data_IF_173586108722
#
_entry.id   IF_173586108722
#
_cell.length_a   1.000
_cell.length_b   1.000
_cell.length_c   1.000
_cell.angle_alpha   90.00
_cell.angle_beta   90.00
_cell.angle_gamma   90.00
#
_symmetry.space_group_name_H-M   'P 1'
#
loop_
_entity.id
_entity.type
_entity.pdbx_description
1 polymer ?
#
# COMPACT_ATOMS: atom_id res chain seq x y z
N UNK A 1 -0.69 28.82 -14.13
CA UNK A 1 0.73 27.89 -13.68
C UNK A 1 0.45 26.65 -14.10
N UNK A 2 1.28 25.97 -14.54
CA UNK A 2 1.38 24.52 -14.62
C UNK A 2 1.94 23.46 -13.57
N UNK A 3 1.43 23.17 -13.00
CA UNK A 3 1.25 22.00 -11.82
C UNK A 3 1.92 20.59 -12.47
N UNK A 4 3.36 20.10 -11.57
CA UNK A 4 3.91 18.45 -12.07
C UNK A 4 3.43 18.16 -10.37
N UNK A 5 3.25 17.08 -10.13
CA UNK A 5 3.02 15.77 -9.40
C UNK A 5 3.72 14.61 -9.38
N UNK A 6 4.69 14.52 -8.27
CA UNK A 6 5.13 13.07 -8.00
C UNK A 6 4.99 12.35 -7.03
N UNK A 7 4.29 10.77 -7.04
CA UNK A 7 3.74 10.75 -6.03
C UNK A 7 4.88 9.22 -5.67
N UNK A 8 5.73 9.28 -4.36
CA UNK A 8 6.36 7.85 -4.06
C UNK A 8 5.96 7.04 -2.77
N UNK A 9 5.96 5.80 -3.05
CA UNK A 9 5.86 4.85 -1.42
C UNK A 9 4.46 4.22 -1.97
N UNK A 10 3.87 4.07 -1.02
CA UNK A 10 3.04 3.54 -0.64
C UNK A 10 1.11 4.05 -1.10
N UNK A 11 -0.08 3.08 -1.26
CA UNK A 11 -1.12 3.64 -1.55
C UNK A 11 -1.78 5.27 -0.15
N UNK A 12 -1.16 4.61 0.86
CA UNK A 12 -1.58 6.23 1.79
C UNK A 12 -1.31 7.50 1.30
N UNK A 13 0.46 7.45 0.46
CA UNK A 13 1.12 8.46 0.29
C UNK A 13 0.08 8.79 -1.42
N UNK A 14 -0.33 8.07 -1.80
CA UNK A 14 -1.19 8.12 -3.17
C UNK A 14 -2.15 8.95 -2.95
N UNK A 15 -3.32 8.46 -1.86
CA UNK A 15 -4.36 8.87 -1.90
C UNK A 15 -4.33 10.91 -0.98
N UNK A 16 -2.93 10.53 -0.29
CA UNK A 16 -2.12 12.29 -0.05
C UNK A 16 -1.85 13.05 -1.11
N UNK A 17 -1.54 12.79 -2.10
CA UNK A 17 -1.40 13.24 -3.24
C UNK A 17 -2.59 13.72 -4.36
N UNK A 18 -3.66 12.41 -4.52
CA UNK A 18 -4.82 12.61 -5.08
C UNK A 18 -5.47 14.29 -4.40
N UNK A 19 -5.69 14.04 -3.11
CA UNK A 19 -6.48 14.86 -2.41
C UNK A 19 -5.44 16.36 -2.63
N UNK A 20 -4.21 16.50 -2.48
CA UNK A 20 -3.72 17.96 -2.74
C UNK A 20 -3.73 18.06 -4.26
N UNK A 21 -3.51 17.17 -4.96
CA UNK A 21 -4.26 17.78 -6.64
C UNK A 21 -5.67 17.98 -6.61
N UNK A 22 -6.65 17.85 -5.80
CA UNK A 22 -7.80 18.04 -5.69
C UNK A 22 -7.50 19.67 -5.13
N UNK A 23 -7.46 19.79 -4.35
CA UNK A 23 -7.42 21.26 -3.58
C UNK A 23 -6.16 22.19 -4.50
N UNK A 24 -5.76 21.71 -5.40
CA UNK A 24 -4.75 22.59 -6.29
C UNK A 24 -5.59 22.85 -7.68
N UNK A 25 -6.86 21.97 -8.09
CA UNK A 25 -7.31 22.35 -9.17
C UNK A 25 -8.80 23.03 -8.71
N UNK A 26 -9.12 22.94 -7.21
CA UNK A 26 -10.48 23.81 -6.65
C UNK A 26 -9.44 25.55 -6.79
N UNK A 27 -8.34 25.56 -6.44
CA UNK A 27 -7.52 26.79 -6.77
C UNK A 27 -7.77 27.33 -8.15
N UNK A 28 -8.27 26.56 -8.89
CA UNK A 28 -7.63 26.50 -10.63
C UNK A 28 -6.55 27.13 -11.35
N UNK A 29 -5.38 26.22 -10.26
CA UNK A 29 -4.25 25.75 -11.14
C UNK A 29 -4.27 24.88 -12.15
N UNK A 30 -3.56 24.66 -12.99
CA UNK A 30 -3.21 23.76 -14.61
C UNK A 30 -2.46 22.67 -13.57
N UNK A 31 -3.14 21.53 -13.98
CA UNK A 31 -2.02 20.36 -13.39
C UNK A 31 -1.51 19.71 -15.07
N UNK A 32 -0.17 19.31 -14.74
CA UNK A 32 0.37 19.00 -16.05
C UNK A 32 1.45 16.97 -15.65
N UNK A 33 0.86 16.22 -16.32
CA UNK A 33 2.25 14.73 -16.06
C UNK A 33 3.42 15.21 -16.82
N UNK A 34 3.52 16.39 -17.09
CA UNK A 34 5.03 16.54 -17.78
C UNK A 34 6.10 16.98 -16.99
N UNK A 35 7.00 16.73 -16.67
CA UNK A 35 7.51 18.14 -15.54
C UNK A 35 8.03 19.06 -16.43
N UNK A 36 8.71 18.82 -17.20
CA UNK A 36 9.25 19.85 -17.89
C UNK A 36 8.68 20.81 -18.20
N UNK A 37 7.35 21.24 -18.44
CA UNK A 37 6.32 22.19 -18.33
C UNK A 37 5.97 22.24 -17.16
N UNK A 38 6.11 22.17 -16.06
CA UNK A 38 5.47 22.41 -14.99
C UNK A 38 6.25 23.50 -14.48
N UNK A 39 5.79 24.54 -13.83
CA UNK A 39 6.17 25.53 -13.04
C UNK A 39 6.63 25.41 -11.77
N UNK A 40 5.58 24.46 -11.37
CA UNK A 40 6.00 24.14 -9.85
C UNK A 40 6.22 22.68 -9.88
N UNK A 41 6.93 21.80 -9.34
CA UNK A 41 7.12 20.65 -8.55
C UNK A 41 6.92 19.97 -7.43
N UNK A 42 5.94 19.11 -7.60
CA UNK A 42 5.28 18.60 -5.83
C UNK A 42 5.70 17.48 -6.22
N UNK A 43 6.60 16.90 -4.83
CA UNK A 43 7.17 15.33 -4.90
C UNK A 43 6.79 15.17 -3.17
N UNK A 44 5.50 14.15 -3.63
CA UNK A 44 5.77 13.59 -2.20
C UNK A 44 6.47 12.43 -2.14
N UNK A 45 6.79 12.14 -1.19
CA UNK A 45 8.32 11.52 -0.86
C UNK A 45 7.69 9.95 0.18
N UNK A 46 8.47 9.44 0.32
CA UNK A 46 8.62 7.89 1.49
C UNK A 46 9.90 8.16 2.02
N UNK A 47 9.84 7.96 3.14
CA UNK A 47 10.86 8.20 4.48
C UNK A 47 10.89 6.43 5.71
N UNK A 48 10.16 5.75 4.44
CA UNK A 48 10.36 4.62 5.68
C UNK A 48 11.11 3.32 6.07
N UNK A 49 12.06 3.04 4.16
CA UNK A 49 13.32 2.17 4.59
C UNK A 49 14.45 3.25 4.25
N UNK A 50 15.60 2.71 3.85
CA UNK A 50 16.96 3.32 3.06
C UNK A 50 16.90 3.34 1.80
N UNK A 51 16.39 2.51 1.49
CA UNK A 51 15.95 2.35 -0.01
C UNK A 51 14.89 3.03 -0.77
N UNK A 52 14.06 3.55 0.21
CA UNK A 52 13.05 4.54 -0.11
C UNK A 52 12.79 6.10 -0.03
N UNK A 53 14.02 5.76 1.19
CA UNK A 53 14.81 7.25 1.24
C UNK A 53 15.95 7.67 0.24
N UNK A 54 16.71 7.08 -0.30
CA UNK A 54 17.37 6.99 -1.66
C UNK A 54 16.50 7.42 -2.80
N UNK A 55 15.75 6.76 -3.18
CA UNK A 55 14.52 6.96 -4.04
C UNK A 55 13.76 8.28 -4.11
N UNK A 56 13.72 8.66 -3.38
CA UNK A 56 12.55 9.80 -2.71
C UNK A 56 14.33 11.45 -3.14
N UNK A 57 15.39 10.69 -2.36
CA UNK A 57 16.01 11.80 -2.17
C UNK A 57 16.61 12.29 -4.02
N UNK A 58 17.02 10.80 -5.05
CA UNK A 58 17.13 11.25 -6.30
C UNK A 58 16.00 11.50 -7.07
N UNK A 59 15.15 11.07 -6.98
CA UNK A 59 13.64 11.65 -7.54
C UNK A 59 13.46 13.29 -6.85
N UNK A 60 14.00 14.11 -5.78
CA UNK A 60 13.80 15.33 -5.72
C UNK A 60 15.00 16.20 -6.89
N UNK A 61 16.20 15.46 -6.34
CA UNK A 61 17.12 15.63 -7.00
C UNK A 61 17.22 16.03 -8.58
N UNK A 62 16.18 14.87 -9.25
CA UNK A 62 16.13 14.44 -10.70
C UNK A 62 15.38 16.08 -11.04
N UNK A 63 14.08 16.04 -10.41
CA UNK A 63 12.93 17.46 -10.29
C UNK A 63 13.63 18.33 -10.21
N UNK A 64 14.89 18.91 -9.61
CA UNK A 64 15.49 20.21 -9.44
C UNK A 64 16.20 20.69 -10.55
N UNK A 65 16.13 19.32 -11.04
CA UNK A 65 17.36 19.87 -12.72
C UNK A 65 16.29 20.49 -13.56
N UNK A 66 15.29 20.68 -13.20
CA UNK A 66 13.89 20.78 -14.20
C UNK A 66 13.86 22.59 -13.62
N UNK A 67 14.15 23.50 -12.78
CA UNK A 67 14.71 24.19 -12.60
C UNK A 67 15.62 25.24 -13.52
N UNK A 68 16.82 24.64 -14.17
CA UNK A 68 17.96 24.62 -14.83
C UNK A 68 17.09 24.49 -16.48
N UNK A 69 16.89 23.54 -17.02
CA UNK A 69 16.42 22.65 -18.22
C UNK A 69 15.29 22.85 -18.06
N UNK A 70 14.23 22.95 -17.45
CA UNK A 70 12.61 23.20 -17.78
C UNK A 70 11.97 24.35 -17.52
N UNK A 71 10.42 24.34 -17.03
CA UNK A 71 9.95 25.75 -16.96
C UNK A 71 9.87 25.81 -15.31
N UNK A 72 10.28 24.71 -14.59
CA UNK A 72 10.44 24.69 -12.92
C UNK A 72 10.65 25.81 -12.21
N UNK A 73 9.97 26.29 -11.53
CA UNK A 73 10.59 27.70 -10.64
C UNK A 73 10.55 27.37 -9.11
N UNK A 74 9.75 26.33 -9.10
CA UNK A 74 9.37 26.45 -7.65
C UNK A 74 9.50 24.60 -7.09
N UNK A 75 10.30 24.04 -5.87
CA UNK A 75 10.43 22.55 -5.79
C UNK A 75 9.58 22.34 -4.21
N UNK A 76 8.42 21.65 -4.33
CA UNK A 76 7.99 21.53 -2.60
C UNK A 76 8.16 20.27 -2.58
N UNK A 77 8.75 19.39 -1.10
CA UNK A 77 8.82 18.59 -1.06
C UNK A 77 7.87 18.39 0.66
N UNK A 78 7.23 17.17 0.06
CA UNK A 78 6.14 16.81 1.02
C UNK A 78 6.23 15.40 1.17
N UNK A 79 5.44 14.69 2.20
CA UNK A 79 5.28 13.19 2.80
C UNK A 79 6.24 12.61 3.58
N UNK A 80 6.51 11.69 4.04
CA UNK A 80 7.17 10.68 5.43
C UNK A 80 8.74 11.40 5.20
N UNK A 81 9.39 11.20 3.99
CA UNK A 81 10.99 11.75 4.18
C UNK A 81 10.74 13.09 4.71
N UNK A 82 9.60 14.29 4.29
CA UNK A 82 9.87 15.46 4.41
C UNK A 82 9.49 15.30 6.24
N UNK A 83 8.81 14.72 6.64
CA UNK A 83 8.13 14.73 8.21
C UNK A 83 9.62 14.29 8.77
N UNK A 84 10.62 13.25 7.97
CA UNK A 84 11.29 12.68 9.21
C UNK A 84 12.76 13.54 9.43
N UNK A 85 12.74 14.11 8.38
CA UNK A 85 14.49 15.19 8.11
C UNK A 85 14.12 16.41 7.80
N UNK A 86 13.22 17.12 7.97
CA UNK A 86 12.78 18.62 7.95
C UNK A 86 13.56 19.13 8.08
N UNK A 87 14.21 19.61 8.81
CA UNK A 87 15.18 20.60 9.36
C UNK A 87 16.45 20.00 8.72
N UNK A 88 16.96 18.71 8.00
CA UNK A 88 18.32 18.53 7.64
C UNK A 88 18.28 18.62 6.24
N UNK A 89 17.01 18.52 5.64
CA UNK A 89 17.20 18.39 4.19
C UNK A 89 16.22 20.07 3.58
N UNK A 90 15.88 20.89 4.44
CA UNK A 90 16.08 22.02 4.44
C UNK A 90 17.13 22.96 4.43
N UNK A 91 18.52 22.43 5.14
CA UNK A 91 19.03 22.80 5.15
C UNK A 91 20.50 22.53 4.34
N UNK A 92 20.37 21.23 3.99
CA UNK A 92 20.94 20.68 2.63
C UNK A 92 20.78 20.84 1.36
N UNK A 93 19.38 20.86 1.04
CA UNK A 93 18.82 20.86 -0.52
C UNK A 93 18.56 22.12 -0.79
N UNK A 94 18.92 23.66 -0.86
CA UNK A 94 18.84 24.78 -1.16
C UNK A 94 17.59 24.82 -2.17
N UNK A 95 17.58 23.75 -2.89
CA UNK A 95 16.66 23.71 -4.37
C UNK A 95 15.40 23.37 -4.08
N UNK A 96 14.84 23.18 -2.80
CA UNK A 96 13.60 22.71 -2.29
C UNK A 96 12.88 24.15 -1.47
N UNK A 97 11.83 24.41 -2.29
CA UNK A 97 11.49 25.87 -1.89
C UNK A 97 10.48 25.95 -0.89
N UNK A 98 9.95 24.49 -0.30
CA UNK A 98 9.31 24.34 0.70
C UNK A 98 9.22 22.66 1.57
N UNK A 99 9.10 22.41 2.81
CA UNK A 99 8.52 21.14 3.21
C UNK A 99 7.31 21.22 3.51
N UNK A 100 6.97 20.01 3.48
CA UNK A 100 5.05 19.99 3.93
C UNK A 100 5.62 18.92 4.83
N UNK A 101 4.69 18.29 6.02
CA UNK A 101 4.55 17.42 6.42
C UNK A 101 3.31 16.42 6.15
N UNK A 102 3.30 15.08 7.23
CA UNK A 102 2.09 14.43 6.31
C UNK A 102 1.16 14.75 6.98
N UNK A 103 0.82 15.72 7.96
CA UNK A 103 -0.20 16.06 8.37
C UNK A 103 -0.54 17.34 7.96
N UNK A 104 0.14 17.76 6.99
CA UNK A 104 -0.41 19.21 6.59
C UNK A 104 -0.86 18.97 5.16
N UNK A 105 -0.18 17.90 4.62
CA UNK A 105 -0.92 18.10 3.20
C UNK A 105 -1.85 18.77 3.12
N UNK A 106 -2.90 18.66 3.47
CA UNK A 106 -4.73 19.73 3.07
C UNK A 106 -3.76 21.16 3.00
N UNK A 107 -3.04 21.72 3.54
CA UNK A 107 -2.39 22.66 3.91
C UNK A 107 -1.96 23.45 2.74
N UNK A 108 -1.32 22.29 1.79
CA UNK A 108 -0.62 22.39 0.03
C UNK A 108 -1.33 23.97 -0.30
N UNK A 109 -2.46 24.32 -0.68
CA UNK A 109 -3.11 25.54 -1.19
C UNK A 109 -2.30 26.60 -0.31
N UNK A 110 -2.48 26.60 0.89
CA UNK A 110 -1.79 27.93 1.61
C UNK A 110 -0.37 27.67 0.96
N UNK A 111 0.93 26.47 1.37
CA UNK A 111 2.26 26.63 0.64
C UNK A 111 2.52 27.17 -0.39
N UNK A 112 1.52 26.96 -1.02
CA UNK A 112 1.88 27.24 -2.69
C UNK A 112 1.40 29.07 -2.61
N UNK A 113 1.04 29.69 -1.94
CA UNK A 113 0.63 30.75 -1.92
C UNK A 113 2.09 31.72 -1.10
N UNK A 114 2.53 30.73 -0.10
CA UNK A 114 3.75 31.55 0.61
C UNK A 114 4.91 31.32 -0.37
N UNK A 115 5.19 30.30 -0.91
CA UNK A 115 6.29 29.83 -2.16
C UNK A 115 6.57 31.24 -3.32
N UNK A 116 5.47 31.23 -3.80
CA UNK A 116 4.85 32.04 -5.07
C UNK A 116 5.13 33.67 -4.22
N UNK A 117 5.15 33.76 -2.93
CA UNK A 117 5.22 34.84 -2.68
C UNK A 117 6.96 35.26 -1.82
N UNK A 118 7.84 34.49 -3.25
CA UNK A 118 9.24 33.82 -3.29
C UNK A 118 9.89 33.94 -1.30
N UNK A 119 8.70 33.32 -0.43
CA UNK A 119 8.94 32.68 1.03
C UNK A 119 9.80 31.27 1.13
N UNK A 120 10.75 30.70 1.36
CA UNK A 120 10.88 29.53 1.48
C UNK A 120 10.14 29.28 3.19
N UNK A 121 9.58 27.62 2.89
CA UNK A 121 8.78 27.66 4.13
C UNK A 121 8.69 25.80 4.35
N UNK A 122 8.57 26.27 5.97
CA UNK A 122 8.92 24.51 6.19
C UNK A 122 7.36 24.32 7.47
N UNK A 123 7.11 23.75 6.47
CA UNK A 123 5.18 23.28 7.28
C UNK A 123 4.92 22.30 7.92
N UNK A 124 5.03 22.22 8.94
CA UNK A 124 5.20 20.59 10.22
C UNK A 124 4.35 21.01 10.80
N UNK A 125 2.64 20.18 11.26
CA UNK A 125 1.75 20.04 12.40
C UNK A 125 2.38 19.32 13.14
N UNK A 126 2.17 19.31 14.92
CA UNK A 126 1.98 17.89 15.68
C UNK A 126 1.04 16.75 15.07
N UNK A 127 1.98 15.62 14.69
CA UNK A 127 0.72 14.49 14.55
C UNK A 127 0.16 14.65 15.73
N UNK A 128 -1.14 14.60 15.68
CA UNK A 128 -2.09 14.99 16.57
C UNK A 128 -3.37 14.07 15.68
N UNK A 129 -4.27 13.40 16.71
CA UNK A 129 -5.76 12.75 16.15
C UNK A 129 -6.29 14.35 15.27
N UNK A 130 -6.71 14.09 14.49
CA UNK A 130 -7.36 15.19 13.91
C UNK A 130 -8.77 14.51 13.15
N UNK A 131 -9.87 15.61 13.44
CA UNK A 131 -11.58 14.66 12.61
C UNK A 131 -10.54 15.53 10.94
N UNK A 132 -10.11 14.49 10.51
CA UNK A 132 -9.93 14.76 8.77
C UNK A 132 -11.51 15.17 8.13
N UNK A 133 -11.86 16.23 7.55
CA UNK A 133 -13.17 16.60 6.64
C UNK A 133 -12.37 16.18 5.13
N UNK A 134 -13.14 15.14 4.67
CA UNK A 134 -12.68 14.66 3.05
C UNK A 134 -12.59 16.15 2.40
N UNK A 135 -11.61 16.13 1.90
CA UNK A 135 -11.27 17.36 1.23
C UNK A 135 -11.17 16.84 -0.77
N UNK A 136 -11.45 17.69 -1.35
CA UNK A 136 -11.99 17.61 -2.50
C UNK A 136 -10.23 16.45 -3.35
N UNK A 137 -10.63 15.58 -3.98
CA UNK A 137 -9.80 14.41 -4.42
C UNK A 137 -9.41 14.70 -5.85
N UNK A 138 -8.75 14.48 -6.41
CA UNK A 138 -8.33 14.16 -7.76
C UNK A 138 -8.04 13.10 -7.87
N UNK A 139 -8.78 11.57 -8.13
CA UNK A 139 -8.04 10.40 -9.06
C UNK A 139 -6.94 10.54 -9.66
N UNK A 140 -5.86 9.49 -9.28
CA UNK A 140 -4.81 9.34 -10.47
C UNK A 140 -4.64 8.12 -10.63
N UNK A 141 -4.99 7.13 -9.76
CA UNK A 141 -5.38 5.50 -10.33
C UNK A 141 -6.18 5.41 -11.85
N UNK A 142 -6.36 4.13 -12.47
CA UNK A 142 -7.09 3.89 -13.20
C UNK A 142 -8.80 4.40 -12.94
N UNK A 143 -9.95 4.62 -14.16
CA UNK A 143 -10.75 5.04 -13.49
C UNK A 143 -11.39 3.68 -12.68
N UNK A 144 -11.52 2.34 -13.23
CA UNK A 144 -12.06 1.45 -12.74
C UNK A 144 -11.70 1.12 -11.31
N UNK A 145 -10.76 1.42 -10.16
CA UNK A 145 -9.96 1.25 -9.13
C UNK A 145 -9.82 2.95 -8.54
N UNK A 146 -9.93 2.68 -7.00
CA UNK A 146 -9.44 3.62 -6.17
C UNK A 146 -9.53 2.99 -4.70
N UNK A 147 -8.11 3.85 -4.15
CA UNK A 147 -7.69 3.37 -2.89
C UNK A 147 -9.29 4.43 -2.09
N UNK A 148 -9.47 3.63 -0.91
CA UNK A 148 -10.07 4.03 -0.13
C UNK A 148 -9.63 4.30 1.55
N UNK A 149 -8.75 5.34 1.95
CA UNK A 149 -8.58 5.28 3.19
C UNK A 149 -9.01 5.34 4.31
N UNK A 150 -9.29 4.98 5.24
CA UNK A 150 -10.05 4.59 6.46
C UNK A 150 -9.50 4.95 7.83
N UNK A 151 -8.09 5.37 7.74
CA UNK A 151 -7.83 5.56 8.86
C UNK A 151 -5.90 6.26 8.69
N UNK A 152 -5.64 7.00 9.54
CA UNK A 152 -4.60 7.24 9.27
C UNK A 152 -3.60 6.50 11.20
N UNK A 153 -1.57 6.72 10.96
CA UNK A 153 -1.39 6.35 11.92
C UNK A 153 -1.37 5.39 12.39
N UNK A 154 -0.78 3.96 13.67
CA UNK A 154 -0.83 3.42 14.07
C UNK A 154 -0.32 3.50 15.61
N UNK A 155 -0.49 2.72 15.96
CA UNK A 155 -0.77 2.52 17.76
C UNK A 155 0.04 0.74 18.10
N UNK A 156 0.68 0.09 16.70
CA UNK A 156 1.03 -1.21 17.16
C UNK A 156 2.72 -0.91 17.48
N UNK A 157 3.25 0.03 17.50
CA UNK A 157 4.70 0.11 18.26
C UNK A 157 5.78 -0.88 17.71
N UNK A 158 5.33 -1.54 16.74
CA UNK A 158 6.24 -2.49 16.19
C UNK A 158 7.84 -1.98 16.11
N UNK A 159 8.70 -2.92 16.83
CA UNK A 159 9.76 -2.53 17.05
C UNK A 159 10.71 -2.00 15.54
N UNK A 160 10.72 -2.64 14.95
CA UNK A 160 11.20 -2.32 13.64
C UNK A 160 11.03 -0.59 13.02
N UNK A 161 9.65 -0.60 13.14
CA UNK A 161 8.40 0.74 12.62
C UNK A 161 8.46 1.47 12.80
N UNK A 162 8.93 2.91 11.86
CA UNK A 162 9.03 4.34 11.91
C UNK A 162 7.17 4.92 11.70
N UNK A 163 6.49 4.20 11.46
CA UNK A 163 5.13 4.67 11.27
C UNK A 163 4.38 5.64 12.39
N UNK A 164 4.45 5.26 13.78
CA UNK A 164 4.16 6.25 14.72
C UNK A 164 4.74 7.52 14.62
N UNK A 165 6.11 7.38 14.52
CA UNK A 165 6.95 9.01 14.61
C UNK A 165 6.44 9.75 12.89
N UNK A 166 5.79 8.75 11.95
CA UNK A 166 5.83 10.00 10.30
C UNK A 166 4.19 9.99 10.33
N UNK A 167 3.58 9.26 10.86
CA UNK A 167 2.17 9.70 10.75
C UNK A 167 1.33 9.67 11.68
N UNK A 168 1.94 9.64 12.96
CA UNK A 168 0.99 9.58 14.32
C UNK A 168 0.50 8.69 14.94
N UNK A 169 -0.58 8.73 15.98
CA UNK A 169 -1.42 7.93 16.72
C UNK A 169 -2.55 7.49 15.44
N UNK A 170 -2.81 6.85 15.68
CA UNK A 170 -3.95 5.48 15.40
C UNK A 170 -4.96 6.96 15.23
N UNK A 171 -5.95 7.03 14.25
CA UNK A 171 -7.22 7.86 14.03
C UNK A 171 -7.97 7.40 12.87
N UNK A 172 -8.83 7.02 13.14
CA UNK A 172 -10.30 6.53 12.33
C UNK A 172 -10.51 8.13 11.67
N UNK A 173 -10.95 7.72 10.41
CA UNK A 173 -11.44 8.86 9.42
C UNK A 173 -13.71 8.46 10.11
N UNK A 174 -14.36 9.32 10.38
CA UNK A 174 -15.13 9.29 10.69
C UNK A 174 -16.65 8.43 9.53
N UNK A 175 -17.16 7.63 9.97
CA UNK A 175 -18.21 6.81 9.75
C UNK A 175 -18.41 6.75 8.26
N UNK A 176 -19.62 8.32 8.17
CA UNK A 176 -20.17 8.63 7.29
C UNK A 176 -19.47 9.40 6.21
N UNK A 177 -18.49 9.77 6.46
CA UNK A 177 -17.53 10.70 5.76
C UNK A 177 -16.83 9.31 4.80
N UNK A 178 -16.32 8.23 5.27
CA UNK A 178 -15.87 7.11 4.70
C UNK A 178 -16.40 6.46 3.30
N UNK A 179 -17.91 6.32 3.93
CA UNK A 179 -19.45 6.03 2.96
C UNK A 179 -19.84 7.59 2.46
N UNK A 180 -19.52 8.22 2.18
CA UNK A 180 -20.06 9.32 1.23
C UNK A 180 -19.00 9.28 0.35
N UNK A 181 -17.85 9.20 0.18
CA UNK A 181 -16.29 9.34 -0.43
C UNK A 181 -16.65 7.76 -1.47
N UNK A 182 -16.77 6.37 -0.76
CA UNK A 182 -17.37 5.19 -1.44
C UNK A 182 -18.49 5.51 -2.27
N UNK A 183 -19.80 5.98 -1.62
CA UNK A 183 -20.48 6.49 -2.93
C UNK A 183 -20.25 7.21 -3.83
N UNK A 184 -19.24 8.45 -3.42
CA UNK A 184 -18.87 9.03 -4.77
C UNK A 184 -17.93 7.96 -5.48
N UNK A 185 -17.07 7.81 -5.54
CA UNK A 185 -16.06 7.13 -5.94
C UNK A 185 -17.00 5.94 -6.53
N UNK A 186 -17.84 4.94 -6.40
CA UNK A 186 -18.95 4.45 -6.96
C UNK A 186 -19.14 5.14 -8.35
N UNK A 187 -20.25 6.10 -8.03
CA UNK A 187 -20.54 7.06 -8.88
C UNK A 187 -19.58 7.40 -9.87
N UNK A 188 -18.61 7.46 -10.00
CA UNK A 188 -17.95 7.60 -10.73
C UNK A 188 -17.25 7.16 -11.55
N UNK A 189 -18.03 5.68 -11.67
CA UNK A 189 -17.80 4.67 -12.41
C UNK A 189 -16.39 3.33 -12.04
N UNK A 190 -16.02 4.00 -10.38
CA UNK A 190 -15.39 2.59 -9.54
C UNK A 190 -15.64 1.65 -9.28
N UNK A 191 -14.82 0.40 -10.16
CA UNK A 191 -15.46 -0.60 -9.49
C UNK A 191 -14.93 -1.88 -9.00
N UNK A 192 -13.14 -1.40 -8.56
CA UNK A 192 -12.91 -1.90 -7.27
C UNK A 192 -12.66 -0.89 -6.33
N UNK A 193 -12.72 -1.04 -4.71
CA UNK A 193 -12.32 -0.33 -3.79
C UNK A 193 -11.31 -1.06 -3.11
N UNK A 194 -10.01 -0.32 -2.72
CA UNK A 194 -8.78 -0.94 -2.50
C UNK A 194 -8.77 -0.45 -0.92
N UNK A 195 -9.64 -0.54 0.19
CA UNK A 195 -9.53 -0.13 1.59
C UNK A 195 -8.18 -0.23 1.90
N UNK A 196 -7.83 0.80 2.46
CA UNK A 196 -6.59 0.93 3.08
C UNK A 196 -6.29 1.65 4.06
N UNK A 197 -4.98 1.58 5.33
CA UNK A 197 -5.12 2.64 6.67
C UNK A 197 -3.76 1.43 6.80
N UNK A 198 -2.85 2.20 7.97
CA UNK A 198 -1.30 1.35 8.35
C UNK A 198 -1.91 0.09 9.50
N UNK A 199 -3.44 -0.16 9.81
CA UNK A 199 -4.06 -1.16 10.42
C UNK A 199 -5.16 -1.14 9.91
N UNK A 200 -5.85 -1.62 8.99
CA UNK A 200 -7.34 -1.73 8.71
C UNK A 200 -7.90 -2.46 9.55
N UNK A 201 -7.82 -3.17 10.26
CA UNK A 201 -8.19 -4.47 11.38
C UNK A 201 -9.12 -3.40 12.51
N UNK A 202 -8.15 -2.18 13.18
CA UNK A 202 -8.41 -1.38 14.01
C UNK A 202 -9.79 -0.60 13.97
N UNK A 203 -9.99 0.17 12.64
CA UNK A 203 -11.15 0.76 12.15
C UNK A 203 -12.21 1.22 13.36
N UNK A 204 -12.36 2.29 13.64
CA UNK A 204 -13.55 2.67 14.50
C UNK A 204 -13.56 2.63 15.42
N UNK A 205 -12.50 1.80 16.40
CA UNK A 205 -12.03 1.62 17.90
C UNK A 205 -12.12 2.55 18.69
N UNK A 206 -11.27 3.62 18.17
CA UNK A 206 -10.96 4.95 18.57
C UNK A 206 -12.00 6.10 18.35
N UNK A 207 -13.29 5.39 17.47
CA UNK A 207 -14.33 6.67 17.21
C UNK A 207 -15.56 6.08 18.59
N UNK A 208 -15.70 4.95 18.60
CA UNK A 208 -16.89 3.96 19.34
C UNK A 208 -16.55 3.21 20.19
N UNK A 209 -14.80 3.05 20.65
CA UNK A 209 -14.52 1.25 21.18
C UNK A 209 -15.27 -0.29 20.36
N UNK A 210 -15.40 0.18 18.87
CA UNK A 210 -15.88 -1.37 18.85
C UNK A 210 -14.70 -1.40 17.66
N UNK A 211 -14.33 -1.90 17.28
CA UNK A 211 -13.96 -2.60 15.41
C UNK A 211 -15.12 -2.55 14.43
N UNK A 212 -15.11 -1.69 13.23
CA UNK A 212 -16.15 -1.05 12.34
C UNK A 212 -15.82 -1.58 11.11
N UNK A 213 -14.93 -2.32 11.37
CA UNK A 213 -14.46 -3.12 9.77
C UNK A 213 -15.86 -3.84 9.37
N UNK A 214 -16.32 -4.72 10.21
CA UNK A 214 -17.19 -6.01 9.46
C UNK A 214 -18.18 -5.20 9.01
N UNK A 215 -18.59 -4.03 9.90
CA UNK A 215 -20.29 -3.43 9.16
C UNK A 215 -19.86 -2.56 8.09
N UNK A 216 -18.74 -1.57 8.10
CA UNK A 216 -17.89 -1.15 6.67
C UNK A 216 -18.21 -2.01 5.69
N UNK A 217 -17.52 -3.61 5.66
CA UNK A 217 -17.53 -4.57 4.87
C UNK A 217 -18.91 -4.72 4.33
N UNK A 218 -19.83 -4.46 5.02
CA UNK A 218 -21.37 -5.21 4.82
C UNK A 218 -22.02 -3.53 3.88
N UNK A 219 -21.64 -2.74 4.97
CA UNK A 219 -22.11 -1.49 3.73
C UNK A 219 -21.89 -0.91 2.71
N UNK A 220 -20.63 -1.29 2.32
CA UNK A 220 -19.52 -1.03 1.07
C UNK A 220 -20.48 -2.27 0.01
N UNK A 221 -20.44 -3.50 0.67
CA UNK A 221 -21.32 -4.49 -0.55
C UNK A 221 -22.57 -4.26 -0.78
N UNK A 222 -23.04 -2.83 -0.55
CA UNK A 222 -24.49 -2.79 -0.70
C UNK A 222 -24.41 -1.73 -1.89
N UNK A 223 -22.92 -1.14 -1.80
CA UNK A 223 -22.98 -0.25 -2.77
C UNK A 223 -23.07 -0.85 -4.35
N UNK A 224 -24.29 0.31 -5.03
CA UNK A 224 -24.47 -0.57 -6.53
C UNK A 224 -22.96 0.09 -7.51
N UNK A 225 -22.91 -0.27 -8.71
CA UNK A 225 -21.32 0.10 -9.18
C UNK A 225 -19.92 -0.84 -8.72
N UNK A 226 -20.17 -0.88 -7.70
CA UNK A 226 -18.70 -1.91 -6.99
C UNK A 226 -19.13 -2.97 -6.99
N UNK A 227 -17.60 -3.59 -7.80
CA UNK A 227 -18.11 -5.19 -7.82
C UNK A 227 -16.58 -5.71 -7.14
N UNK A 228 -16.05 -5.15 -6.70
CA UNK A 228 -14.40 -5.81 -5.87
C UNK A 228 -14.51 -4.40 -4.70
N UNK A 229 -14.32 -5.55 -3.35
CA UNK A 229 -13.82 -4.50 -2.64
C UNK A 229 -12.62 -5.44 -1.49
N UNK A 230 -11.54 -5.18 -1.77
CA UNK A 230 -10.10 -5.33 -1.71
C UNK A 230 -9.71 -4.71 0.14
N UNK A 231 -9.43 -5.71 1.02
CA UNK A 231 -8.57 -5.03 2.34
C UNK A 231 -7.47 -5.26 2.54
N UNK A 232 -6.67 -4.43 2.48
CA UNK A 232 -5.12 -4.25 2.79
C UNK A 232 -4.98 -3.83 4.09
N UNK A 233 -3.48 -4.25 4.68
CA UNK A 233 -2.65 -4.21 6.17
C UNK A 233 -3.47 -4.48 6.93
N UNK A 234 -4.18 -5.84 7.43
CA UNK A 234 -5.17 -6.31 7.96
C UNK A 234 -4.05 -7.27 9.07
N UNK A 235 -4.24 -6.91 10.80
CA UNK A 235 -3.13 -7.08 11.68
C UNK A 235 -3.77 -8.65 12.29
N UNK A 236 -2.82 -9.71 12.94
CA UNK A 236 -3.57 -10.83 12.63
C UNK A 236 -4.44 -11.03 14.19
N UNK A 237 -4.08 -9.86 14.75
CA UNK A 237 -4.73 -9.86 16.43
C UNK A 237 -6.34 -9.25 16.84
N UNK A 238 -6.40 -8.76 15.70
CA UNK A 238 -8.02 -8.06 15.57
C UNK A 238 -9.01 -8.96 14.52
N UNK A 239 -8.77 -9.85 13.83
CA UNK A 239 -9.49 -10.81 13.12
C UNK A 239 -11.02 -11.51 14.09
N UNK A 240 -11.77 -11.06 14.48
CA UNK A 240 -13.01 -11.66 14.95
C UNK A 240 -13.62 -12.34 14.31
N UNK A 241 -14.55 -13.19 14.71
CA UNK A 241 -15.25 -14.01 14.41
C UNK A 241 -16.58 -13.45 13.14
N UNK A 242 -16.55 -11.72 13.30
CA UNK A 242 -17.78 -10.99 12.50
C UNK A 242 -16.88 -10.51 11.87
N UNK A 243 -15.76 -10.35 11.72
CA UNK A 243 -14.79 -10.01 10.45
C UNK A 243 -14.44 -10.87 9.28
N UNK A 244 -14.06 -12.15 9.80
CA UNK A 244 -14.41 -13.33 9.12
C UNK A 244 -15.76 -13.73 8.71
N UNK A 245 -16.72 -13.76 9.08
CA UNK A 245 -18.37 -13.88 9.05
C UNK A 245 -18.22 -12.66 7.09
N UNK A 246 -17.79 -11.58 7.67
CA UNK A 246 -18.17 -10.05 6.42
C UNK A 246 -17.29 -10.97 5.34
N UNK A 247 -16.17 -11.19 5.26
CA UNK A 247 -15.16 -11.72 4.11
C UNK A 247 -16.02 -12.67 3.50
N UNK A 248 -16.61 -14.11 4.79
CA UNK A 248 -17.20 -14.98 3.79
C UNK A 248 -18.22 -14.67 2.87
N UNK A 249 -19.31 -13.74 3.60
CA UNK A 249 -21.05 -13.71 3.08
C UNK A 249 -20.78 -12.54 2.38
N UNK A 250 -19.95 -11.23 2.12
CA UNK A 250 -19.91 -10.06 1.75
C UNK A 250 -19.44 -10.50 -0.17
N UNK A 251 -20.76 -10.87 -0.92
CA UNK A 251 -19.92 -11.29 -2.43
C UNK A 251 -18.82 -10.31 -3.13
N UNK A 252 -19.05 -8.87 -2.60
CA UNK A 252 -18.60 -7.95 -3.70
C UNK A 252 -16.73 -8.05 -2.74
N UNK A 253 -16.52 -8.31 -1.29
CA UNK A 253 -15.40 -8.34 -0.91
C UNK A 253 -14.64 -9.94 -1.28
N UNK A 254 -13.35 -9.45 -1.74
CA UNK A 254 -12.56 -9.78 -2.58
C UNK A 254 -11.90 -11.08 -1.44
N UNK A 255 -12.34 -12.43 -1.63
CA UNK A 255 -11.48 -13.56 -0.63
C UNK A 255 -9.98 -13.60 -0.50
N UNK A 256 -9.52 -12.28 -0.77
CA UNK A 256 -8.18 -12.00 -0.52
C UNK A 256 -7.86 -11.67 1.24
N UNK A 257 -7.04 -11.79 1.87
CA UNK A 257 -6.77 -11.25 2.91
C UNK A 257 -4.70 -11.29 2.98
N UNK A 258 -4.56 -9.72 3.08
CA UNK A 258 -3.33 -9.19 3.18
C UNK A 258 -3.15 -8.67 4.44
N UNK A 259 -2.42 -9.74 5.13
CA UNK A 259 -1.70 -10.60 6.94
C UNK A 259 -0.55 -10.33 7.16
N UNK A 260 0.33 -9.08 6.92
CA UNK A 260 2.10 -8.90 6.96
C UNK A 260 2.32 -9.87 8.28
N UNK A 261 2.59 -11.19 8.45
CA UNK A 261 2.98 -12.20 9.77
C UNK A 261 4.76 -11.35 10.12
N UNK A 262 5.24 -10.88 9.63
CA UNK A 262 6.74 -10.57 9.52
C UNK A 262 7.95 -11.76 10.23
N UNK A 263 6.99 -12.77 11.14
CA UNK A 263 8.02 -14.39 11.05
C UNK A 263 7.27 -14.91 11.96
N UNK A 264 8.08 -16.32 11.87
CA UNK A 264 7.32 -17.26 12.63
C UNK A 264 7.74 -18.07 13.99
N UNK A 265 9.21 -17.25 14.45
CA UNK A 265 9.56 -17.15 15.39
C UNK A 265 9.41 -16.69 16.66
N UNK A 266 8.51 -17.44 17.90
CA UNK A 266 8.00 -16.83 18.37
C UNK A 266 8.90 -15.45 19.42
N UNK A 267 10.09 -15.92 19.52
CA UNK A 267 11.08 -15.32 20.28
C UNK A 267 11.60 -13.82 19.54
N UNK A 268 11.45 -14.06 18.16
CA UNK A 268 11.69 -13.23 17.24
C UNK A 268 10.61 -11.80 16.99
N UNK A 269 9.41 -12.72 16.97
CA UNK A 269 8.06 -11.71 17.03
C UNK A 269 7.60 -11.12 18.64
N UNK A 270 8.17 -11.46 19.47
CA UNK A 270 8.39 -10.93 20.89
C UNK A 270 9.37 -10.11 20.57
N UNK A 271 10.85 -9.43 20.52
CA UNK A 271 11.79 -8.79 20.09
C UNK A 271 10.68 -7.49 19.25
N UNK A 272 9.93 -8.18 18.25
CA UNK A 272 9.49 -7.34 16.83
C UNK A 272 8.50 -6.11 17.78
N UNK A 273 8.21 -6.67 18.82
CA UNK A 273 6.62 -6.17 19.58
C UNK A 273 5.35 -6.37 19.27
N UNK A 274 5.32 -7.54 18.27
CA UNK A 274 4.48 -8.58 17.82
C UNK A 274 3.46 -9.41 18.98
N UNK A 275 2.76 -9.31 18.68
CA UNK A 275 1.57 -9.86 20.33
C UNK A 275 1.09 -11.31 19.77
N UNK A 276 1.55 -11.93 18.60
CA UNK A 276 1.22 -13.31 18.05
C UNK A 276 2.17 -14.13 18.23
N UNK A 277 1.50 -15.14 18.66
CA UNK A 277 2.96 -16.47 18.55
C UNK A 277 2.10 -17.20 17.22
N UNK A 278 3.06 -18.30 16.94
CA UNK A 278 3.17 -18.73 15.65
C UNK A 278 2.46 -19.43 15.59
N UNK A 279 1.56 -20.39 16.83
CA UNK A 279 0.24 -21.31 17.17
C UNK A 279 -0.40 -20.49 17.02
N UNK A 280 -1.10 -19.33 17.58
CA UNK A 280 -2.24 -18.60 17.47
C UNK A 280 -2.49 -17.74 15.70
N UNK A 281 -1.17 -17.82 15.28
CA UNK A 281 -1.48 -17.38 13.74
C UNK A 281 -1.85 -18.92 12.90
N UNK A 282 -1.04 -19.75 13.55
CA UNK A 282 -1.23 -21.29 13.03
C UNK A 282 -3.08 -21.75 12.45
N UNK A 283 -3.49 -21.28 13.57
CA UNK A 283 -4.86 -21.32 14.19
C UNK A 283 -5.90 -20.25 13.40
N UNK A 284 -5.37 -18.97 13.29
CA UNK A 284 -5.94 -18.14 12.47
C UNK A 284 -6.01 -18.29 11.10
N UNK A 285 -4.87 -18.88 10.49
CA UNK A 285 -4.84 -19.23 9.51
C UNK A 285 -5.75 -20.39 8.53
N UNK A 286 -5.79 -21.44 9.60
CA UNK A 286 -6.80 -22.60 9.44
C UNK A 286 -7.82 -22.48 9.56
N UNK A 287 -8.51 -21.46 10.45
CA UNK A 287 -9.87 -20.49 10.66
C UNK A 287 -10.35 -20.02 9.21
N UNK A 288 -8.97 -19.23 8.71
CA UNK A 288 -9.84 -18.48 7.61
C UNK A 288 -10.41 -19.08 6.14
N UNK A 289 -9.03 -20.07 6.06
CA UNK A 289 -9.11 -21.55 5.16
C UNK A 289 -10.13 -22.08 5.34
N UNK A 290 -10.33 -22.66 6.60
CA UNK A 290 -12.21 -23.43 6.80
C UNK A 290 -13.19 -22.52 6.21
N UNK A 291 -13.31 -20.87 7.01
CA UNK A 291 -14.24 -20.30 6.93
C UNK A 291 -14.97 -19.62 5.41
N UNK A 292 -13.34 -19.45 4.47
CA UNK A 292 -13.82 -18.68 3.85
C UNK A 292 -12.96 -19.65 2.71
N UNK A 293 -13.92 -20.15 2.05
CA UNK A 293 -13.49 -21.41 0.60
C UNK A 293 -13.46 -20.20 -0.37
N UNK A 294 -11.69 -20.72 -0.93
CA UNK A 294 -11.63 -20.24 -2.09
C UNK A 294 -10.10 -18.96 -1.82
N UNK A 295 -10.33 -19.12 -0.35
CA UNK A 295 -9.60 -17.38 -0.02
C UNK A 295 -7.97 -17.41 -0.55
N UNK A 296 -7.33 -16.36 -0.87
CA UNK A 296 -5.92 -16.19 -1.43
C UNK A 296 -5.39 -15.33 0.04
N UNK A 297 -4.47 -15.85 0.48
CA UNK A 297 -3.37 -15.18 1.57
C UNK A 297 -2.56 -14.79 1.62
N UNK A 298 -2.01 -13.73 1.39
CA UNK A 298 -0.78 -12.79 1.31
C UNK A 298 -0.33 -12.14 2.32
N UNK A 299 1.20 -12.40 2.84
CA UNK A 299 1.63 -11.71 3.85
C UNK A 299 3.12 -11.58 3.57
N UNK A 300 3.79 -10.90 4.91
CA UNK A 300 4.98 -10.19 4.01
C UNK A 300 6.02 -11.03 5.49
N UNK A 301 6.94 -11.22 4.97
CA UNK A 301 8.26 -11.62 6.10
C UNK A 301 9.42 -10.35 6.26
N UNK A 302 9.76 -10.70 7.22
CA UNK A 302 11.44 -9.70 7.68
C UNK A 302 12.12 -10.40 7.87
N UNK A 303 13.44 -11.02 6.85
CA UNK A 303 14.56 -11.98 7.27
C UNK A 303 15.73 -10.54 8.02
N UNK A 304 16.97 -11.59 8.64
CA UNK A 304 17.92 -10.49 8.94
C UNK A 304 17.45 -9.92 10.29
N UNK A 305 16.54 -9.79 11.11
CA UNK A 305 16.05 -9.25 12.00
C UNK A 305 16.64 -8.73 13.22
N UNK A 306 17.54 -8.01 13.96
CA UNK A 306 18.17 -8.06 14.61
C UNK A 306 18.42 -9.39 15.76
N UNK A 307 19.35 -10.20 16.52
CA UNK A 307 19.59 -11.13 16.86
C UNK A 307 19.13 -12.79 16.56
N UNK A 308 18.76 -12.58 15.52
CA UNK A 308 17.75 -13.60 14.31
C UNK A 308 18.75 -14.98 14.27
N UNK A 309 18.90 -15.85 14.42
CA UNK A 309 19.68 -17.14 14.59
C UNK A 309 19.30 -17.84 13.15
N UNK A 310 19.91 -18.89 13.31
CA UNK A 310 19.69 -20.23 11.87
C UNK A 310 19.19 -21.01 12.34
N UNK A 311 18.25 -21.22 13.10
CA UNK A 311 17.53 -21.82 13.96
C UNK A 311 15.94 -20.96 13.21
N UNK A 312 15.88 -19.69 14.27
CA UNK A 312 14.80 -19.15 14.00
C UNK A 312 14.67 -19.15 12.25
N UNK A 313 15.26 -18.75 11.23
CA UNK A 313 15.03 -18.88 10.18
C UNK A 313 14.80 -20.30 9.75
N UNK A 314 15.00 -21.53 10.41
CA UNK A 314 14.70 -22.52 9.58
C UNK A 314 13.64 -22.28 10.09
N UNK A 315 13.01 -22.08 11.43
CA UNK A 315 11.39 -21.98 11.90
C UNK A 315 10.63 -21.06 10.92
N UNK A 316 11.15 -20.68 10.12
CA UNK A 316 10.29 -19.50 8.91
C UNK A 316 10.36 -19.89 7.84
N UNK A 317 11.40 -20.46 7.82
CA UNK A 317 11.21 -21.77 6.24
C UNK A 317 9.96 -22.89 6.54
N UNK A 318 10.31 -23.81 7.35
CA UNK A 318 9.30 -24.81 8.10
C UNK A 318 7.87 -24.19 7.91
N UNK A 319 7.45 -22.98 8.19
CA UNK A 319 6.13 -22.42 8.55
C UNK A 319 5.86 -22.11 7.25
N UNK A 320 6.44 -21.31 5.83
CA UNK A 320 6.55 -20.88 4.71
C UNK A 320 6.06 -22.06 3.96
N UNK A 321 7.10 -23.39 4.32
CA UNK A 321 6.71 -24.61 3.23
C UNK A 321 5.47 -25.08 3.74
N UNK A 322 4.97 -25.14 4.94
CA UNK A 322 3.19 -25.66 5.34
C UNK A 322 2.63 -25.13 5.21
N UNK A 323 2.30 -23.65 5.31
CA UNK A 323 1.60 -22.64 5.28
C UNK A 323 1.14 -22.29 3.83
N UNK A 324 1.42 -22.70 2.73
CA UNK A 324 1.75 -22.78 1.23
C UNK A 324 0.83 -21.17 0.95
N UNK A 325 1.57 -20.14 1.66
CA UNK A 325 1.26 -18.46 1.06
C UNK A 325 0.90 -18.47 -0.17
N UNK A 326 -0.21 -18.29 -1.09
CA UNK A 326 -0.42 -17.85 -2.41
C UNK A 326 0.23 -16.52 -2.71
N UNK A 327 0.48 -15.82 -1.86
CA UNK A 327 1.48 -14.48 -2.05
C UNK A 327 1.97 -14.04 -0.87
N UNK A 328 3.49 -13.98 -0.80
CA UNK A 328 4.32 -13.72 -0.01
C UNK A 328 5.68 -12.65 -0.33
N UNK A 329 5.81 -11.43 0.61
CA UNK A 329 6.92 -10.58 0.28
C UNK A 329 7.59 -10.69 1.18
N UNK A 330 8.84 -11.06 0.99
CA UNK A 330 10.27 -10.86 1.85
C UNK A 330 11.00 -9.72 1.79
N UNK A 331 11.05 -8.97 2.81
CA UNK A 331 12.12 -8.14 3.17
C UNK A 331 13.64 -8.05 3.66
N UNK A 332 14.52 -7.92 3.52
CA UNK A 332 15.81 -7.61 4.84
C UNK A 332 15.25 -6.61 5.09
N UNK A 333 15.64 -6.62 6.54
CA UNK A 333 15.63 -5.88 7.51
C UNK A 333 16.26 -4.70 7.18
N UNK A 334 15.75 -3.71 7.35
CA UNK A 334 16.53 -2.29 7.10
C UNK A 334 16.33 -1.43 8.73
N UNK A 335 17.95 -1.37 8.95
CA UNK A 335 17.99 -0.64 10.18
C UNK A 335 17.80 0.96 10.46
N UNK A 336 16.53 1.08 10.70
CA UNK A 336 16.05 2.63 10.59
C UNK A 336 15.99 3.66 11.96
N UNK A 337 16.68 4.53 11.84
CA UNK A 337 17.41 5.46 12.98
C UNK A 337 15.57 5.91 13.52
N UNK A 338 16.03 5.87 14.96
CA UNK A 338 14.45 6.27 15.78
C UNK A 338 14.02 5.54 16.10
N UNK A 339 13.94 3.84 15.76
CA UNK A 339 13.20 2.66 15.59
C UNK A 339 14.23 2.04 17.00
N UNK A 340 13.13 0.92 17.73
CA UNK A 340 13.66 0.18 18.75
C UNK A 340 14.69 -0.91 18.14
N UNK A 341 14.57 -1.47 17.21
CA UNK A 341 15.10 -2.59 16.21
C UNK A 341 16.74 -1.65 16.08
N UNK A 342 16.81 -0.32 15.61
CA UNK A 342 17.75 0.16 14.79
C UNK A 342 18.76 0.61 15.99
N UNK A 343 18.41 0.47 17.00
CA UNK A 343 19.34 0.58 18.21
C UNK A 343 19.69 -0.75 18.64
N UNK A 344 19.45 -2.05 18.07
CA UNK A 344 19.63 -2.80 19.15
C UNK A 344 21.06 -3.31 18.30
N UNK A 345 22.06 -3.72 19.49
CA UNK A 345 23.57 -3.96 19.04
C UNK A 345 23.79 -5.50 18.44
N UNK A 346 22.78 -6.52 18.11
CA UNK A 346 23.10 -7.60 17.83
C UNK A 346 22.31 -8.06 15.87
N UNK A 347 23.24 -6.72 15.29
CA UNK A 347 22.46 -6.34 14.07
C UNK A 347 23.04 -7.49 12.86
N UNK A 348 22.44 -7.91 12.17
CA UNK A 348 22.76 -9.06 11.39
C UNK A 348 23.44 -9.06 9.86
N UNK A 349 24.72 -9.41 9.30
CA UNK A 349 25.29 -8.93 8.74
C UNK A 349 24.50 -8.86 7.14
N UNK A 350 25.31 -7.99 6.14
CA UNK A 350 24.43 -7.54 5.24
C UNK A 350 23.89 -8.85 4.08
N UNK A 351 25.20 -9.72 4.18
CA UNK A 351 25.63 -10.85 3.28
C UNK A 351 24.58 -12.01 4.05
N UNK A 352 24.34 -12.43 5.46
CA UNK A 352 23.46 -13.28 5.92
C UNK A 352 22.05 -12.85 5.47
N UNK A 353 21.87 -11.58 5.76
CA UNK A 353 20.26 -10.74 4.94
C UNK A 353 19.80 -11.52 3.94
N UNK A 354 20.75 -11.12 3.07
CA UNK A 354 21.02 -11.68 1.59
C UNK A 354 20.74 -12.68 1.20
N UNK A 355 21.36 -13.88 1.56
CA UNK A 355 21.33 -15.08 1.31
C UNK A 355 19.49 -15.59 2.34
N UNK A 356 19.26 -15.24 3.55
CA UNK A 356 18.03 -15.65 3.86
C UNK A 356 16.84 -15.21 3.34
N UNK A 357 17.22 -14.04 2.76
CA UNK A 357 16.01 -13.10 1.16
C UNK A 357 15.82 -14.25 0.69
N UNK A 358 17.58 -14.95 -0.42
CA UNK A 358 17.12 -14.84 -1.71
C UNK A 358 16.43 -16.92 -1.54
N UNK A 359 16.86 -17.01 -0.43
CA UNK A 359 16.48 -18.74 0.15
C UNK A 359 15.05 -18.89 0.81
N UNK A 360 14.34 -18.10 1.30
CA UNK A 360 12.93 -17.39 1.63
C UNK A 360 11.78 -17.30 -0.04
N UNK A 361 12.49 -16.17 -0.46
CA UNK A 361 12.20 -16.07 -1.83
C UNK A 361 11.79 -17.01 -2.58
N UNK A 362 13.26 -17.73 -2.94
CA UNK A 362 13.16 -19.07 -3.56
C UNK A 362 12.00 -20.34 -3.59
N UNK A 363 12.35 -20.51 -1.86
CA UNK A 363 11.07 -21.38 -1.35
C UNK A 363 9.56 -20.99 -2.07
N UNK A 364 9.05 -19.34 -1.88
CA UNK A 364 8.07 -19.11 -1.81
C UNK A 364 8.16 -19.10 -3.56
N UNK A 365 8.69 -18.83 -4.34
CA UNK A 365 8.26 -18.75 -5.79
C UNK A 365 7.90 -20.20 -6.43
N UNK A 366 8.62 -21.37 -5.76
CA UNK A 366 8.04 -22.71 -6.23
C UNK A 366 6.75 -22.66 -5.66
N UNK A 367 6.36 -22.89 -4.10
CA UNK A 367 5.14 -22.97 -3.74
C UNK A 367 4.07 -21.93 -4.54
N UNK A 368 4.21 -20.53 -4.89
CA UNK A 368 3.36 -19.87 -5.97
C UNK A 368 3.08 -20.58 -7.45
N UNK A 369 3.90 -20.92 -8.11
CA UNK A 369 4.24 -21.53 -8.81
C UNK A 369 3.15 -23.40 -9.09
N UNK A 370 3.59 -23.85 -7.69
CA UNK A 370 2.58 -25.01 -7.51
C UNK A 370 1.20 -24.34 -7.53
N UNK A 371 0.72 -23.51 -6.80
CA UNK A 371 -0.37 -23.10 -6.34
C UNK A 371 -1.24 -22.31 -7.63
N UNK A 372 -0.20 -21.54 -8.68
CA UNK A 372 -0.93 -21.13 -9.88
C UNK A 372 -0.94 -22.64 -10.96
N UNK A 373 -0.61 -23.79 -10.82
CA UNK A 373 -0.36 -24.55 -11.91
C UNK A 373 -2.17 -25.85 -11.09
N UNK A 374 -2.00 -25.58 -9.90
CA UNK A 374 -3.73 -26.46 -9.08
C UNK A 374 -4.63 -25.49 -9.70
N UNK A 375 -4.33 -24.11 -9.59
CA UNK A 375 -5.33 -23.13 -10.67
C UNK A 375 -5.86 -23.76 -12.50
N UNK A 376 -5.00 -24.48 -13.22
CA UNK A 376 -5.35 -24.64 -14.39
C UNK A 376 -6.90 -25.35 -14.43
N UNK A 377 -7.62 -25.10 -15.91
CA UNK A 377 -8.85 -24.95 -15.93
C UNK A 377 -9.70 -24.47 -14.90
N UNK A 378 -9.61 -23.48 -14.03
CA UNK A 378 -10.20 -22.81 -13.36
C UNK A 378 -10.75 -21.70 -14.07
N UNK A 379 -12.05 -21.37 -14.07
CA UNK A 379 -12.81 -20.04 -14.09
C UNK A 379 -12.80 -18.92 -13.44
N UNK A 380 -12.18 -17.73 -13.56
CA UNK A 380 -11.79 -16.63 -12.98
C UNK A 380 -12.33 -15.64 -13.96
N UNK A 381 -13.49 -14.38 -12.64
CA UNK A 381 -13.36 -13.05 -13.16
C UNK A 381 -12.18 -12.60 -13.06
N UNK A 382 -12.11 -12.06 -14.09
CA UNK A 382 -10.54 -10.56 -14.71
C UNK A 382 -10.92 -9.49 -14.65
N UNK A 383 -10.24 -8.52 -14.50
CA UNK A 383 -10.19 -6.65 -14.82
C UNK A 383 -8.90 -6.75 -15.69
N UNK A 384 -9.74 -6.03 -16.67
CA UNK A 384 -8.63 -6.29 -18.11
C UNK A 384 -7.71 -4.43 -17.53
N UNK A 385 -6.52 -4.65 -16.86
CA UNK A 385 -5.50 -3.69 -16.94
C UNK A 385 -4.98 -3.34 -18.12
N UNK A 386 -4.80 -3.54 -19.07
CA UNK A 386 -3.81 -3.27 -19.87
C UNK A 386 -3.64 -4.04 -20.93
N UNK A 387 -2.69 -3.96 -22.08
CA UNK A 387 -2.06 -4.68 -23.18
C UNK A 387 -0.87 -4.86 -23.13
N UNK A 388 -0.09 -6.22 -23.71
CA UNK A 388 1.41 -6.41 -23.64
C UNK A 388 1.89 -5.55 -24.42
N UNK A 389 2.70 -4.50 -24.41
CA UNK A 389 3.22 -3.77 -25.08
C UNK A 389 4.24 -4.45 -26.78
N UNK A 390 4.31 -5.52 -26.60
CA UNK A 390 4.99 -5.98 -27.46
C UNK A 390 4.06 -7.44 -28.50
N UNK A 391 3.01 -7.75 -27.82
CA UNK A 391 1.78 -8.20 -28.43
C UNK A 391 0.43 -7.26 -27.84
N UNK A 392 -0.35 -6.63 -28.24
CA UNK A 392 -1.24 -6.13 -28.19
C UNK A 392 -2.82 -6.78 -28.40
N UNK A 393 -2.79 -8.18 -28.79
CA UNK A 393 -3.57 -9.31 -28.71
C UNK A 393 -4.00 -9.89 -27.59
N UNK A 394 -2.65 -9.24 -26.86
CA UNK A 394 -3.01 -10.02 -25.46
C UNK A 394 -2.91 -9.19 -24.34
N UNK A 395 -4.64 -9.62 -23.73
CA UNK A 395 -4.85 -8.23 -22.08
C UNK A 395 -3.71 -8.83 -21.02
N UNK A 396 -3.97 -7.75 -20.32
CA UNK A 396 -2.99 -7.67 -18.79
C UNK A 396 -4.29 -7.69 -17.84
N UNK A 397 -4.60 -8.64 -17.34
CA UNK A 397 -5.50 -8.59 -16.24
C UNK A 397 -4.58 -9.28 -15.13
N UNK A 398 -5.79 -8.95 -13.86
CA UNK A 398 -5.60 -9.63 -12.59
C UNK A 398 -7.39 -10.13 -12.26
N UNK A 399 -7.19 -11.66 -10.90
CA UNK A 399 -8.69 -11.73 -10.33
C UNK A 399 -8.65 -11.17 -9.32
N UNK A 400 -9.41 -11.64 -8.06
CA UNK A 400 -9.77 -11.45 -6.92
C UNK A 400 -7.83 -11.70 -6.01
N UNK A 401 -7.39 -12.62 -6.83
CA UNK A 401 -6.30 -13.72 -6.21
C UNK A 401 -5.25 -12.46 -6.17
N UNK A 402 -5.20 -11.66 -6.87
CA UNK A 402 -3.62 -10.68 -7.55
C UNK A 402 -4.38 -8.99 -6.76
N UNK A 403 -3.53 -8.44 -5.68
CA UNK A 403 -3.73 -7.15 -5.34
C UNK A 403 -2.77 -5.91 -6.85
N UNK A 404 -3.21 -5.08 -7.06
CA UNK A 404 -2.58 -4.09 -8.15
C UNK A 404 -1.33 -3.64 -7.45
N UNK A 405 -0.34 -3.91 -8.77
CA UNK A 405 1.28 -3.57 -8.55
C UNK A 405 2.11 -4.15 -7.92
N UNK A 406 1.33 -5.33 -6.80
CA UNK A 406 2.05 -5.94 -5.88
C UNK A 406 2.22 -7.47 -6.28
N UNK A 407 1.31 -8.05 -6.70
CA UNK A 407 1.10 -9.24 -7.23
C UNK A 407 1.41 -9.42 -8.31
N UNK A 408 1.22 -10.81 -8.80
CA UNK A 408 1.28 -11.56 -10.26
C UNK A 408 -0.02 -10.71 -11.02
N UNK A 409 0.14 -10.86 -12.48
CA UNK A 409 -0.84 -10.80 -13.79
C UNK A 409 -1.09 -12.35 -14.23
N UNK A 410 -2.36 -11.75 -14.68
CA UNK A 410 -3.34 -12.60 -15.73
C UNK A 410 -3.24 -12.21 -17.18
N UNK A 411 -2.67 -13.09 -17.68
CA UNK A 411 -2.54 -12.74 -19.54
C UNK A 411 -3.41 -13.49 -20.12
N UNK A 412 -4.41 -12.75 -20.96
CA UNK A 412 -5.76 -13.11 -21.68
C UNK A 412 -5.07 -13.26 -23.23
N UNK A 413 -5.46 -14.36 -23.86
CA UNK A 413 -5.15 -14.79 -24.85
C UNK A 413 -6.20 -13.99 -25.89
N UNK A 414 -6.00 -13.84 -26.96
CA UNK A 414 -7.16 -13.56 -28.39
C UNK A 414 -8.01 -12.31 -27.68
N UNK A 415 -7.44 -11.17 -26.89
CA UNK A 415 -8.61 -10.37 -25.94
C UNK A 415 -7.94 -8.81 -26.52
N UNK A 416 -7.76 -8.46 -28.21
CA UNK A 416 -7.49 -7.06 -28.73
C UNK A 416 -8.74 -6.72 -28.85
N UNK A 417 -10.35 -6.74 -28.51
CA UNK A 417 -11.27 -6.16 -28.36
C UNK A 417 -11.85 -5.75 -27.07
N UNK A 418 -10.86 -6.55 -26.17
CA UNK A 418 -11.32 -5.87 -24.63
C UNK A 418 -10.81 -4.28 -24.92
N UNK A 419 -11.50 -3.71 -23.14
CA UNK A 419 -11.25 -2.55 -23.05
C UNK A 419 -10.93 -2.60 -21.21
N UNK A 420 -9.53 -1.53 -20.84
CA UNK A 420 -9.07 -1.27 -19.87
C UNK A 420 -10.31 -1.17 -19.10
N UNK A 421 -10.20 -1.31 -18.01
CA UNK A 421 -11.73 -2.03 -16.90
C UNK A 421 -12.49 -2.79 -17.17
N UNK A 422 -12.69 -3.64 -18.13
CA UNK A 422 -13.40 -4.34 -18.36
C UNK A 422 -13.48 -5.77 -17.70
N UNK A 423 -14.27 -6.16 -17.06
CA UNK A 423 -14.67 -7.94 -16.31
C UNK A 423 -15.01 -8.62 -17.02
N UNK A 424 -14.14 -9.30 -17.07
CA UNK A 424 -14.12 -10.20 -18.15
C UNK A 424 -14.29 -11.89 -17.58
N UNK A 425 -14.76 -13.03 -17.53
CA UNK A 425 -14.99 -14.04 -17.55
C UNK A 425 -13.91 -15.30 -18.64
N UNK A 426 -12.66 -15.76 -17.57
CA UNK A 426 -11.72 -16.62 -18.26
C UNK A 426 -11.44 -17.80 -17.70
N UNK A 427 -10.69 -19.27 -18.64
CA UNK A 427 -10.33 -20.18 -17.93
C UNK A 427 -9.14 -19.96 -17.91
N UNK A 428 -8.46 -20.29 -17.03
CA UNK A 428 -6.79 -20.34 -16.69
C UNK A 428 -6.47 -22.08 -17.74
N UNK A 429 -5.31 -21.56 -18.21
CA UNK A 429 -4.44 -22.11 -19.29
C UNK A 429 -3.43 -22.79 -18.95
N UNK A 430 -2.58 -22.09 -18.34
CA UNK A 430 -1.44 -22.18 -17.98
C UNK A 430 -0.86 -21.30 -16.76
N UNK A 431 -0.10 -21.74 -15.15
CA UNK A 431 -0.02 -21.13 -14.42
C UNK A 431 1.57 -21.39 -14.70
N UNK A 432 2.09 -20.21 -14.04
CA UNK A 432 3.72 -20.25 -13.63
C UNK A 432 4.32 -19.52 -12.19
N UNK A 433 5.43 -18.69 -12.03
CA UNK A 433 5.58 -18.68 -10.84
C UNK A 433 4.79 -17.65 -10.21
N UNK A 434 4.29 -16.15 -10.92
CA UNK A 434 3.99 -15.36 -10.82
C UNK A 434 2.90 -14.60 -12.02
N UNK A 435 3.13 -15.62 -12.99
CA UNK A 435 2.12 -15.07 -13.76
C UNK A 435 1.50 -16.17 -14.45
N UNK A 436 -0.16 -16.00 -15.02
CA UNK A 436 -0.95 -16.92 -15.45
C UNK A 436 -1.34 -16.78 -16.81
N UNK A 437 -1.86 -17.54 -17.77
CA UNK A 437 -2.22 -17.48 -18.98
C UNK A 437 -3.52 -17.69 -18.90
N UNK A 438 -4.75 -16.88 -19.60
CA UNK A 438 -5.89 -17.42 -19.84
C UNK A 438 -6.60 -16.79 -20.80
N UNK A 439 -7.65 -17.60 -21.51
CA UNK A 439 -8.68 -17.47 -22.91
C UNK A 439 -9.79 -17.31 -22.03
N UNK A 440 -10.75 -15.98 -23.10
CA UNK A 440 -11.93 -16.03 -22.73
C UNK A 440 -12.93 -17.12 -22.88
N UNK A 441 -13.50 -16.90 -21.42
CA UNK A 441 -14.82 -18.31 -22.18
C UNK A 441 -15.99 -17.64 -22.65
#
# INVERSE_FOLDING_TARGET
MKIGMVSLGCPKNLVDSEVMLGIIKDKQLDITNDPADAELIIVNTCGFIESAKEESISTILQMAQYKEEGSCKYLIMTGCLGQRYADELFESMPEVDAIVGTDSFTDIGWVIDQVLAGKRVKHLQKLESKNVQAPPRMLTTPDYMAYLKIAEGCDNCCSYCIIPQLRGPYTSRPYDEVMAEARSLAAHGVKELIVVAQDTTRYGEDLTGKLLLPQLLRDLNELEGIKWIRVMYLYPNNFTDDLIAAFAECDKVCKYIDIPLQHASDRLLESMNRYDTRAQVEELLAKLRERIPGITIRTTFIVGFPGETDEDFAELMDFVEKQRFENAGVFQYSQEEGTVAGAMENQIEPEVKENRYHELMALQAGISEEIHQEREDEELDVIVEGFDEENPALAVGRSYHEAPDIDGNIFIENAAELEVGQMVRVRILQGFTYEMVAELV
#
